data_IF_538993872870
#
_entry.id   IF_538993872870
#
_cell.length_a   1.000
_cell.length_b   1.000
_cell.length_c   1.000
_cell.angle_alpha   90.00
_cell.angle_beta   90.00
_cell.angle_gamma   90.00
#
_symmetry.space_group_name_H-M   'P 1'
#
loop_
_entity.id
_entity.type
_entity.pdbx_description
1 polymer ?
#
# COMPACT_ATOMS: atom_id res chain seq x y z
N UNK A 1 17.04 -23.50 -22.15
CA UNK A 1 16.51 -22.10 -23.34
C UNK A 1 15.53 -21.76 -22.00
N UNK A 2 15.36 -20.88 -21.57
CA UNK A 2 14.16 -20.59 -21.20
C UNK A 2 12.97 -19.82 -21.20
N UNK A 3 11.82 -20.44 -21.45
CA UNK A 3 10.69 -19.28 -22.13
C UNK A 3 10.31 -18.65 -20.78
N UNK A 4 11.04 -17.19 -21.06
CA UNK A 4 10.61 -15.66 -20.85
C UNK A 4 9.04 -15.71 -20.21
N UNK A 5 8.14 -15.87 -19.56
CA UNK A 5 6.57 -15.29 -19.57
C UNK A 5 6.68 -14.39 -20.07
N UNK A 6 5.28 -13.89 -20.89
CA UNK A 6 5.02 -12.82 -21.52
C UNK A 6 4.92 -11.95 -20.09
N UNK A 7 4.78 -11.77 -19.24
CA UNK A 7 4.88 -11.11 -17.95
C UNK A 7 6.28 -10.08 -18.41
N UNK A 8 7.49 -11.65 -18.14
CA UNK A 8 8.57 -10.92 -18.01
C UNK A 8 8.97 -9.58 -19.59
N UNK A 9 8.62 -10.51 -20.62
CA UNK A 9 8.79 -9.35 -22.13
C UNK A 9 8.24 -8.48 -22.08
N UNK A 10 7.09 -8.10 -21.66
CA UNK A 10 6.48 -6.86 -21.34
C UNK A 10 6.21 -6.22 -20.31
N UNK A 11 7.09 -6.47 -19.35
CA UNK A 11 6.83 -5.56 -18.29
C UNK A 11 5.68 -5.61 -17.60
N UNK A 12 4.49 -5.91 -17.81
CA UNK A 12 3.50 -6.06 -17.71
C UNK A 12 3.25 -6.63 -15.85
N UNK A 13 3.40 -5.70 -15.45
CA UNK A 13 3.01 -5.78 -14.10
C UNK A 13 1.68 -5.50 -13.97
N UNK A 14 0.96 -6.09 -13.57
CA UNK A 14 -0.21 -6.38 -13.03
C UNK A 14 -1.76 -4.88 -13.43
N UNK A 15 -0.68 -4.04 -12.45
CA UNK A 15 -1.26 -2.86 -12.54
C UNK A 15 -1.70 -2.19 -13.75
N UNK A 16 -0.82 -2.31 -14.56
CA UNK A 16 -1.69 -1.58 -15.88
C UNK A 16 -2.87 -2.08 -16.09
N UNK A 17 -3.73 -3.35 -16.23
CA UNK A 17 -4.36 -3.86 -16.25
C UNK A 17 -5.19 -3.39 -15.24
N UNK A 18 -5.14 -2.94 -14.22
CA UNK A 18 -6.06 -2.67 -13.60
C UNK A 18 -6.31 -1.07 -13.13
N UNK A 19 -5.23 -0.25 -13.81
CA UNK A 19 -5.56 1.42 -13.51
C UNK A 19 -6.89 1.93 -14.98
N UNK A 20 -6.72 0.97 -15.65
CA UNK A 20 -7.70 1.30 -16.80
C UNK A 20 -9.38 0.48 -16.96
N UNK A 21 -9.67 -0.55 -15.92
CA UNK A 21 -10.89 -0.90 -16.03
C UNK A 21 -11.84 0.30 -15.57
N UNK A 22 -12.88 0.27 -16.06
CA UNK A 22 -14.03 1.43 -15.68
C UNK A 22 -14.36 0.67 -14.01
N UNK A 23 -14.72 1.85 -13.33
CA UNK A 23 -15.07 1.08 -11.63
C UNK A 23 -16.52 0.87 -11.90
N UNK A 24 -16.84 -0.45 -11.96
CA UNK A 24 -18.16 -0.79 -12.40
C UNK A 24 -19.12 -0.48 -11.23
N UNK A 25 -19.74 0.10 -11.34
CA UNK A 25 -20.55 0.85 -10.51
C UNK A 25 -22.50 0.31 -11.25
N UNK A 26 -22.97 -0.34 -9.73
CA UNK A 26 -24.25 -0.23 -9.90
C UNK A 26 -25.40 0.38 -9.04
N UNK A 27 -26.18 1.15 -9.71
CA UNK A 27 -27.13 1.94 -8.70
C UNK A 27 -28.57 1.01 -8.74
N UNK A 28 -28.81 0.79 -7.33
CA UNK A 28 -29.72 0.07 -6.97
C UNK A 28 -30.55 1.03 -6.23
N UNK A 29 -31.99 0.15 -6.39
CA UNK A 29 -32.94 0.73 -5.45
C UNK A 29 -33.11 0.21 -3.57
N UNK A 30 -33.13 0.49 -2.55
CA UNK A 30 -32.93 0.48 -1.22
C UNK A 30 -33.86 -0.53 -0.92
N UNK A 31 -35.35 -0.92 -1.73
CA UNK A 31 -35.90 -2.40 -1.68
C UNK A 31 -34.76 -3.87 -2.13
N UNK A 32 -34.15 -2.94 -3.33
CA UNK A 32 -33.43 -4.50 -3.65
C UNK A 32 -32.34 -4.93 -2.96
N UNK A 33 -31.62 -3.79 -2.33
CA UNK A 33 -30.49 -3.85 -0.95
C UNK A 33 -30.69 -4.71 -0.07
N UNK A 34 -32.45 -4.24 0.51
CA UNK A 34 -33.30 -5.03 1.54
C UNK A 34 -33.28 -6.65 1.14
N UNK A 35 -33.64 -6.78 0.36
CA UNK A 35 -33.66 -8.23 -0.68
C UNK A 35 -32.37 -8.79 -0.20
N UNK A 36 -31.18 -8.57 -1.13
CA UNK A 36 -29.85 -9.19 -0.94
C UNK A 36 -29.54 -9.06 0.87
N UNK A 37 -29.49 -8.36 1.36
CA UNK A 37 -29.23 -8.90 2.65
C UNK A 37 -30.26 -9.68 3.20
N UNK A 38 -31.17 -9.72 3.09
CA UNK A 38 -32.52 -10.47 3.91
C UNK A 38 -31.95 -12.12 3.28
N UNK A 39 -31.55 -12.30 1.92
CA UNK A 39 -31.19 -13.71 1.27
C UNK A 39 -29.59 -14.07 1.71
N UNK A 40 -28.80 -13.03 2.53
CA UNK A 40 -27.67 -13.18 2.76
C UNK A 40 -27.37 -13.52 3.99
N UNK A 41 -28.07 -12.62 4.77
CA UNK A 41 -28.55 -13.47 6.53
C UNK A 41 -29.45 -14.43 6.58
N UNK A 42 -30.45 -14.95 5.75
CA UNK A 42 -31.27 -16.43 5.41
C UNK A 42 -30.26 -17.73 5.43
N UNK A 43 -29.17 -17.10 4.51
CA UNK A 43 -28.38 -18.96 3.90
C UNK A 43 -26.89 -18.18 4.51
N UNK A 44 -26.66 -17.46 5.43
CA UNK A 44 -25.52 -17.25 5.98
C UNK A 44 -24.69 -18.60 6.62
N UNK A 45 -25.35 -19.36 7.18
CA UNK A 45 -24.37 -20.56 7.31
C UNK A 45 -24.20 -21.44 6.16
N UNK A 46 -25.00 -21.32 4.75
CA UNK A 46 -24.74 -22.33 3.67
C UNK A 46 -23.71 -21.26 3.03
N UNK A 47 -23.48 -20.22 2.78
CA UNK A 47 -22.81 -19.21 2.02
C UNK A 47 -21.37 -18.83 2.82
N UNK A 48 -21.67 -18.88 4.29
CA UNK A 48 -20.38 -18.51 4.85
C UNK A 48 -19.65 -19.69 5.92
N UNK A 49 -18.56 -20.20 5.00
CA UNK A 49 -17.84 -21.78 5.90
C UNK A 49 -17.50 -21.60 7.01
N UNK A 50 -16.79 -20.45 7.34
CA UNK A 50 -15.39 -20.18 8.27
C UNK A 50 -16.55 -18.90 9.64
N UNK A 51 -16.76 -19.52 10.85
CA UNK A 51 -17.93 -18.64 11.80
C UNK A 51 -17.18 -17.47 12.17
N UNK A 52 -15.60 -17.63 12.17
CA UNK A 52 -14.67 -16.55 12.69
C UNK A 52 -14.85 -15.16 11.80
N UNK A 53 -14.60 -15.87 9.99
CA UNK A 53 -14.94 -14.35 9.21
C UNK A 53 -15.26 -13.07 8.94
N UNK A 54 -14.36 -12.27 8.58
CA UNK A 54 -14.56 -11.14 8.69
C UNK A 54 -15.72 -10.57 7.65
N UNK A 55 -16.56 -11.92 6.58
CA UNK A 55 -17.30 -11.60 5.88
C UNK A 55 -18.84 -11.88 6.67
N UNK A 56 -18.83 -12.55 7.96
CA UNK A 56 -19.76 -13.45 8.55
C UNK A 56 -19.81 -11.59 9.56
N UNK A 57 -18.92 -11.36 10.35
CA UNK A 57 -19.45 -10.15 11.26
C UNK A 57 -19.54 -8.98 10.26
N UNK A 58 -19.58 -8.95 8.96
CA UNK A 58 -19.83 -7.62 8.03
C UNK A 58 -21.63 -8.13 7.62
N UNK A 59 -21.67 -9.21 7.56
CA UNK A 59 -22.81 -9.29 7.52
C UNK A 59 -23.83 -9.15 8.44
N UNK A 60 -23.72 -9.77 9.35
CA UNK A 60 -24.61 -9.30 11.02
C UNK A 60 -24.38 -7.93 11.02
N UNK A 61 -23.31 -7.12 11.20
CA UNK A 61 -23.54 -5.77 11.15
C UNK A 61 -24.63 -4.59 10.25
N UNK A 62 -24.26 -5.64 8.97
CA UNK A 62 -24.82 -4.56 7.93
C UNK A 62 -26.34 -4.41 7.53
N UNK A 63 -26.79 -2.98 7.72
CA UNK A 63 -28.05 -2.17 7.77
C UNK A 63 -28.48 -1.92 6.72
N UNK A 64 -29.73 -1.55 6.25
CA UNK A 64 -30.57 -0.90 5.40
C UNK A 64 -30.17 0.75 5.76
N UNK A 65 -29.93 1.32 4.50
CA UNK A 65 -29.30 2.77 4.09
C UNK A 65 -30.67 3.29 4.11
N UNK A 66 -30.90 5.07 4.72
CA UNK A 66 -31.94 5.55 4.70
C UNK A 66 -32.10 6.61 3.86
N UNK A 67 -31.09 6.21 2.76
CA UNK A 67 -31.32 6.91 1.24
C UNK A 67 -32.68 5.76 0.30
N UNK A 68 -32.85 6.08 -0.78
CA UNK A 68 -33.40 5.98 -1.61
C UNK A 68 -33.30 4.92 -2.89
N UNK A 69 -31.86 5.02 -2.79
CA UNK A 69 -30.80 4.29 -3.73
C UNK A 69 -29.44 4.73 -2.96
N UNK A 70 -28.65 3.67 -3.76
CA UNK A 70 -27.14 2.78 -2.77
C UNK A 70 -26.59 2.78 -4.41
N UNK A 71 -25.22 3.20 -4.05
CA UNK A 71 -24.03 2.78 -5.40
C UNK A 71 -23.56 1.65 -4.92
N UNK A 72 -23.54 0.39 -5.29
CA UNK A 72 -22.82 -0.84 -5.25
C UNK A 72 -21.34 -0.34 -5.68
N UNK A 73 -20.40 -0.46 -5.47
CA UNK A 73 -19.45 -0.28 -5.80
C UNK A 73 -18.30 -2.03 -5.82
N UNK A 74 -18.82 -2.73 -7.49
CA UNK A 74 -18.91 -4.15 -7.73
C UNK A 74 -17.12 -4.22 -8.19
N UNK A 75 -16.10 -4.12 -6.98
CA UNK A 75 -15.05 -4.35 -7.02
C UNK A 75 -14.98 -5.85 -7.01
N UNK A 76 -13.89 -6.94 -7.88
CA UNK A 76 -13.62 -7.91 -7.30
C UNK A 76 -12.58 -7.91 -6.30
N UNK A 77 -12.55 -8.54 -5.46
CA UNK A 77 -12.02 -8.47 -3.85
C UNK A 77 -10.76 -8.95 -3.92
N UNK A 78 -10.11 -8.27 -3.89
CA UNK A 78 -8.62 -8.78 -4.42
C UNK A 78 -8.37 -10.01 -3.47
N UNK A 79 -7.87 -11.03 -3.66
CA UNK A 79 -7.30 -11.99 -2.66
C UNK A 79 -7.01 -12.13 -1.37
N UNK A 80 -6.99 -12.56 -1.19
CA UNK A 80 -6.11 -12.45 1.01
C UNK A 80 -4.71 -12.06 0.54
N UNK A 81 -4.22 -13.27 -0.36
CA UNK A 81 -2.67 -12.95 -0.78
C UNK A 81 -2.68 -11.73 -1.68
N UNK A 82 -3.53 -11.18 -2.41
CA UNK A 82 -3.60 -9.59 -2.99
C UNK A 82 -3.48 -8.25 -2.01
N UNK A 83 -4.63 -8.57 -0.50
CA UNK A 83 -4.44 -7.52 0.04
C UNK A 83 -2.79 -7.42 0.78
N UNK A 84 -1.98 -9.01 0.94
CA UNK A 84 -1.38 -8.45 2.32
C UNK A 84 -0.11 -8.18 1.19
N UNK A 85 -0.15 -8.76 -0.72
CA UNK A 85 1.07 -7.98 -1.26
C UNK A 85 0.56 -6.55 -1.60
N UNK A 86 -0.67 -6.33 -1.40
CA UNK A 86 -0.92 -4.73 -1.61
C UNK A 86 -0.82 -4.43 -0.66
N UNK A 87 -0.44 -4.29 0.98
CA UNK A 87 0.01 -3.58 1.93
C UNK A 87 1.26 -3.45 2.24
N UNK A 88 2.52 -4.94 1.45
CA UNK A 88 3.24 -4.62 1.92
C UNK A 88 3.77 -3.70 0.28
N UNK A 89 3.42 -3.62 -0.74
CA UNK A 89 3.35 -2.55 -1.51
C UNK A 89 2.97 -1.46 -1.42
N UNK A 90 1.84 -1.04 -0.75
CA UNK A 90 1.91 0.32 -0.36
C UNK A 90 2.67 0.69 0.47
N UNK A 91 3.27 -0.09 1.78
CA UNK A 91 4.05 0.56 2.65
C UNK A 91 5.57 0.60 2.23
N UNK A 92 5.92 0.17 0.77
CA UNK A 92 6.94 -0.17 0.07
C UNK A 92 7.20 1.30 -0.87
N UNK A 93 5.92 1.78 -1.19
CA UNK A 93 5.77 3.16 -1.78
C UNK A 93 5.56 4.13 -0.51
N UNK A 94 5.06 3.98 0.45
CA UNK A 94 5.21 5.21 1.50
C UNK A 94 7.04 5.03 1.85
N UNK A 95 7.37 3.82 2.33
CA UNK A 95 9.07 3.69 2.53
C UNK A 95 9.76 4.75 1.68
N UNK A 96 9.75 4.53 -0.02
CA UNK A 96 10.67 5.05 -1.00
C UNK A 96 10.22 6.33 -0.62
N UNK A 97 9.05 7.01 -0.45
CA UNK A 97 8.92 8.61 -0.35
C UNK A 97 9.99 8.96 0.79
N UNK A 98 9.34 8.46 2.14
CA UNK A 98 10.10 9.04 3.21
C UNK A 98 11.89 9.02 2.72
N UNK A 99 12.26 7.74 2.63
CA UNK A 99 13.82 7.78 2.33
C UNK A 99 13.96 8.89 1.30
N UNK A 100 13.54 8.94 0.32
CA UNK A 100 13.66 10.58 -1.07
C UNK A 100 13.87 11.44 0.04
N UNK A 101 12.72 11.76 1.06
CA UNK A 101 12.54 12.96 1.82
C UNK A 101 14.08 12.96 2.39
N UNK A 102 14.35 12.06 2.83
CA UNK A 102 15.72 11.87 4.07
C UNK A 102 16.71 12.34 3.38
N UNK A 103 17.07 12.18 2.17
CA UNK A 103 17.63 12.03 1.02
C UNK A 103 17.71 13.65 0.47
N UNK A 104 16.83 14.36 0.71
CA UNK A 104 16.90 15.45 0.02
C UNK A 104 17.00 16.42 1.41
N UNK A 105 17.10 15.98 2.58
CA UNK A 105 17.70 16.70 4.19
C UNK A 105 18.72 16.44 4.08
N UNK A 106 20.30 15.74 2.86
CA UNK A 106 21.23 16.09 2.74
C UNK A 106 22.00 14.81 3.16
N UNK A 107 21.04 14.17 4.20
CA UNK A 107 21.93 13.17 4.88
C UNK A 107 22.47 11.92 3.99
N UNK A 108 24.06 12.04 4.74
CA UNK A 108 25.12 11.31 3.74
C UNK A 108 24.94 9.98 4.14
N UNK A 109 25.66 8.65 3.52
CA UNK A 109 26.32 7.72 3.64
C UNK A 109 26.61 6.64 2.32
N UNK A 110 27.08 5.39 2.74
CA UNK A 110 27.40 4.41 1.62
C UNK A 110 26.54 3.70 1.18
N UNK A 111 25.39 3.86 1.97
CA UNK A 111 24.06 2.88 2.12
C UNK A 111 23.08 3.33 2.53
N UNK A 112 21.86 2.66 2.11
CA UNK A 112 20.50 3.41 3.40
C UNK A 112 20.29 2.70 4.88
N UNK A 113 21.47 1.95 5.55
CA UNK A 113 21.43 1.57 6.53
C UNK A 113 22.16 2.77 7.15
N UNK A 114 23.47 2.72 6.94
CA UNK A 114 24.14 4.23 7.40
C UNK A 114 23.66 5.41 6.90
N UNK A 115 22.53 5.98 6.00
CA UNK A 115 22.27 7.35 5.91
C UNK A 115 21.25 7.01 7.06
N UNK A 116 20.40 5.82 7.59
CA UNK A 116 19.58 5.88 8.78
C UNK A 116 19.76 6.09 9.78
N UNK A 117 21.40 4.97 10.32
CA UNK A 117 21.59 5.17 11.36
C UNK A 117 22.95 6.36 11.54
N UNK A 118 22.79 7.16 10.95
CA UNK A 118 24.03 8.26 10.99
C UNK A 118 23.35 9.36 12.37
N UNK A 119 23.80 9.76 12.76
CA UNK A 119 24.01 11.06 13.88
C UNK A 119 23.01 12.02 13.10
N UNK A 120 21.66 12.38 13.39
CA UNK A 120 21.26 13.80 12.85
C UNK A 120 21.89 14.97 12.52
N UNK A 121 21.92 15.58 12.12
CA UNK A 121 22.67 17.36 11.92
C UNK A 121 21.86 17.87 12.29
N UNK A 122 22.10 19.27 12.74
CA UNK A 122 21.35 20.21 12.89
C UNK A 122 21.08 20.88 11.92
N UNK A 123 21.72 20.92 10.58
CA UNK A 123 21.28 21.36 9.28
C UNK A 123 20.37 20.53 8.64
N UNK A 124 20.62 19.20 8.67
CA UNK A 124 19.74 18.37 8.27
C UNK A 124 18.07 18.34 8.99
N UNK A 125 18.54 18.43 10.44
CA UNK A 125 17.06 18.93 11.07
C UNK A 125 16.28 20.10 10.10
N UNK A 126 17.12 21.04 10.15
CA UNK A 126 16.75 22.61 10.20
C UNK A 126 15.55 22.11 8.00
N UNK A 127 16.23 21.47 7.46
CA UNK A 127 15.84 20.96 6.18
C UNK A 127 14.49 20.26 6.34
N UNK A 128 14.62 19.22 7.25
CA UNK A 128 13.44 18.18 7.64
C UNK A 128 12.17 19.40 8.33
N UNK A 129 12.25 20.35 8.88
CA UNK A 129 11.64 21.43 9.61
C UNK A 129 10.95 22.54 8.27
N UNK A 130 11.67 22.79 7.71
CA UNK A 130 11.19 23.48 6.06
C UNK A 130 10.41 22.21 5.34
N UNK A 131 10.44 21.48 5.33
CA UNK A 131 9.66 20.29 4.43
C UNK A 131 8.61 20.05 5.06
N UNK A 132 8.77 19.65 6.34
CA UNK A 132 7.16 19.32 7.13
C UNK A 132 6.22 20.65 7.03
N UNK A 133 6.74 21.98 7.28
CA UNK A 133 5.85 22.71 7.12
C UNK A 133 4.97 22.52 5.77
N UNK A 134 5.70 22.28 4.23
CA UNK A 134 5.24 22.28 3.43
C UNK A 134 4.56 21.06 2.99
N UNK A 135 4.92 19.75 3.14
CA UNK A 135 4.76 18.33 2.55
C UNK A 135 3.27 17.95 3.66
N UNK A 136 3.30 18.65 4.97
CA UNK A 136 2.17 18.38 6.36
C UNK A 136 2.62 17.21 7.51
N UNK A 137 4.21 17.07 7.07
CA UNK A 137 4.64 15.96 7.35
C UNK A 137 4.40 15.10 8.77
N UNK A 138 4.13 14.20 9.18
CA UNK A 138 2.93 13.25 10.52
C UNK A 138 4.67 12.94 11.40
N UNK A 139 6.31 13.51 11.14
CA UNK A 139 7.00 13.11 11.87
C UNK A 139 7.72 14.56 12.42
N UNK A 140 7.54 14.46 13.86
CA UNK A 140 8.12 15.59 14.37
C UNK A 140 9.52 15.37 14.74
N UNK A 141 10.26 14.63 14.02
CA UNK A 141 12.19 14.74 14.08
C UNK A 141 12.28 14.03 12.92
N UNK A 142 13.45 14.57 12.00
CA UNK A 142 13.97 14.15 11.46
C UNK A 142 14.53 12.08 11.96
N UNK A 143 15.08 12.28 13.00
CA UNK A 143 15.17 10.55 13.85
C UNK A 143 14.37 10.51 13.61
N UNK A 144 13.02 10.58 14.25
CA UNK A 144 12.02 9.79 14.23
C UNK A 144 11.49 9.07 12.97
N UNK A 145 11.71 9.93 11.75
CA UNK A 145 11.86 9.29 10.60
C UNK A 145 12.61 8.41 10.08
N UNK A 146 13.58 8.58 10.39
CA UNK A 146 14.92 7.53 9.81
C UNK A 146 14.23 6.21 10.70
N UNK A 147 14.04 6.57 12.08
CA UNK A 147 13.51 5.16 12.87
C UNK A 147 12.37 4.27 12.05
N UNK A 148 11.58 5.26 11.55
CA UNK A 148 10.11 4.43 11.07
C UNK A 148 10.54 3.83 9.51
N UNK A 149 11.64 4.24 8.29
CA UNK A 149 12.07 4.00 7.53
C UNK A 149 12.98 2.61 7.97
N UNK A 150 13.35 2.82 9.22
CA UNK A 150 13.85 1.33 9.33
C UNK A 150 13.34 0.26 9.57
N UNK A 151 12.01 0.48 10.73
CA UNK A 151 10.79 -0.29 11.02
C UNK A 151 10.26 -1.18 9.96
N UNK A 152 9.27 0.03 9.01
CA UNK A 152 9.10 -0.20 7.53
C UNK A 152 10.01 -1.36 6.35
N UNK A 153 11.17 -1.05 6.95
CA UNK A 153 12.43 -1.77 5.99
C UNK A 153 12.12 -2.90 6.26
N UNK A 154 12.24 -3.37 7.79
CA UNK A 154 11.78 -5.00 8.73
C UNK A 154 10.94 -5.50 8.06
N UNK A 155 9.57 -4.30 8.22
CA UNK A 155 8.41 -5.50 7.84
C UNK A 155 8.40 -5.46 6.25
N UNK A 156 8.75 -4.66 5.43
CA UNK A 156 8.72 -5.14 3.81
C UNK A 156 10.04 -6.11 3.60
N UNK A 157 10.83 -6.77 4.85
CA UNK A 157 11.67 -8.00 4.23
C UNK A 157 11.22 -8.98 4.66
N UNK A 158 10.12 -9.12 5.54
CA UNK A 158 9.00 -10.26 5.86
C UNK A 158 8.01 -10.12 4.75
N UNK A 159 7.45 -9.15 4.20
CA UNK A 159 7.02 -9.47 2.62
C UNK A 159 7.99 -9.90 1.57
N UNK A 160 8.92 -10.13 1.76
CA UNK A 160 10.09 -10.17 0.53
C UNK A 160 10.43 -9.38 -0.39
N UNK A 161 10.21 -8.22 0.03
CA UNK A 161 9.84 -6.77 -0.89
C UNK A 161 11.16 -6.42 -1.16
N UNK A 162 12.17 -6.26 -0.03
CA UNK A 162 13.81 -6.19 0.31
C UNK A 162 14.47 -6.97 0.84
N UNK A 163 15.77 -6.57 1.30
CA UNK A 163 16.63 -7.66 2.14
C UNK A 163 17.94 -6.58 2.62
N UNK A 164 17.61 -7.00 3.86
CA UNK A 164 19.21 -6.23 4.81
C UNK A 164 20.21 -7.10 4.20
N UNK A 165 20.36 -7.97 3.53
CA UNK A 165 21.60 -8.49 3.30
C UNK A 165 22.34 -7.45 2.17
N UNK A 166 21.56 -7.12 1.04
CA UNK A 166 21.89 -6.44 -0.26
C UNK A 166 21.81 -4.72 0.95
N UNK A 167 21.78 -4.98 1.62
CA UNK A 167 21.31 -3.26 1.80
C UNK A 167 20.27 -2.31 1.34
N UNK A 168 19.67 -3.02 1.26
CA UNK A 168 17.94 -2.55 1.00
C UNK A 168 18.25 -2.04 -0.56
N UNK A 169 18.91 -2.21 -1.27
CA UNK A 169 19.28 -1.93 -2.93
C UNK A 169 18.04 -1.86 -4.08
N UNK A 170 16.90 -2.70 -3.39
CA UNK A 170 15.93 -3.31 -4.24
C UNK A 170 15.15 -1.30 -4.37
N UNK A 171 15.03 -0.85 -2.92
CA UNK A 171 14.78 0.61 -3.21
C UNK A 171 14.98 1.22 -3.82
N UNK A 172 16.44 1.73 -3.83
CA UNK A 172 17.28 2.47 -3.99
C UNK A 172 17.15 2.42 -5.79
N UNK A 173 17.32 0.90 -6.33
CA UNK A 173 16.83 1.15 -7.73
C UNK A 173 15.80 1.44 -7.84
N UNK A 174 14.56 0.91 -7.50
CA UNK A 174 13.35 1.48 -7.56
C UNK A 174 13.40 3.55 -8.09
N UNK A 175 13.66 3.94 -6.57
CA UNK A 175 14.11 5.44 -6.90
C UNK A 175 15.03 5.61 -7.95
N UNK A 176 16.26 4.98 -8.51
CA UNK A 176 16.67 5.28 -9.69
C UNK A 176 16.17 4.73 -10.91
N UNK A 177 15.19 4.07 -11.18
CA UNK A 177 14.22 4.02 -12.21
C UNK A 177 13.55 4.93 -12.23
N UNK A 178 12.69 5.56 -11.37
CA UNK A 178 11.46 6.18 -11.23
C UNK A 178 12.56 8.12 -11.86
N UNK A 179 13.59 8.13 -11.04
CA UNK A 179 14.54 9.39 -11.98
C UNK A 179 14.69 8.93 -13.67
N UNK A 180 14.93 7.69 -13.84
CA UNK A 180 15.33 7.31 -15.50
C UNK A 180 14.26 7.42 -16.09
N UNK A 181 12.77 7.30 -15.59
CA UNK A 181 11.54 6.55 -16.27
C UNK A 181 10.68 8.06 -16.40
N UNK A 182 11.24 8.97 -15.55
CA UNK A 182 10.92 10.68 -16.01
C UNK A 182 11.00 11.86 -17.03
N UNK A 183 12.53 10.79 -17.81
CA UNK A 183 12.92 11.39 -19.03
C UNK A 183 12.60 11.37 -20.33
#
# INVERSE_FOLDING_TARGET
>A
MGSDSPDSIYGLNQYSAFAEIVKPTLHIETKHVRKILDELKTHKNEIIKDEQSKLRQLTDQARIPDSETVVLYLRPLPSESFNEEHEGYELFVETKKLLVEVLLCGCQGSNVIKILQSETQPNEEQEHQKMKEKNNDKFETLSAKKHAILRNLSDLEKHGLVSSADSYQAIITQIAKDIYSTN
#
